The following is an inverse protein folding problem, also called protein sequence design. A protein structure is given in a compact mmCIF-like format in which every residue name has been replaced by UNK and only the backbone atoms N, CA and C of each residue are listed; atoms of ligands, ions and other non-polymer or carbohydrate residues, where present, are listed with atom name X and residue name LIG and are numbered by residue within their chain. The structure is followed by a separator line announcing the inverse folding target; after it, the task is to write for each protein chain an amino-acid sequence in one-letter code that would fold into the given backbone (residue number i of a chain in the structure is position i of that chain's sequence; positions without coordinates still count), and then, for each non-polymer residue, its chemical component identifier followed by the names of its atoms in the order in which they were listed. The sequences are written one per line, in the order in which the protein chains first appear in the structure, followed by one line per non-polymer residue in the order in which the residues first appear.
data_IF_875745171308
#
_entry.id   IF_875745171308
#
_cell.length_a   1.000
_cell.length_b   1.000
_cell.length_c   1.000
_cell.angle_alpha   90.00
_cell.angle_beta   90.00
_cell.angle_gamma   90.00
#
_symmetry.space_group_name_H-M   'P 1'
#
loop_
_entity.id
_entity.type
_entity.pdbx_description
1 polymer ?
#
# COMPACT_ATOMS: atom_id res chain seq x y z
N UNK A 1 -14.37 9.11 12.36
CA UNK A 1 -14.01 7.91 13.29
C UNK A 1 -12.73 7.95 14.76
N UNK A 2 -13.30 7.81 15.83
CA UNK A 2 -12.69 7.76 16.96
C UNK A 2 -11.19 6.67 16.83
N UNK A 3 -10.48 7.36 17.72
CA UNK A 3 -9.07 6.06 17.52
C UNK A 3 -9.51 4.93 18.36
N UNK A 4 -9.47 3.70 17.39
CA UNK A 4 -9.30 2.90 18.16
C UNK A 4 -8.19 2.05 18.84
N UNK A 5 -8.48 1.59 19.58
CA UNK A 5 -6.94 0.33 20.48
C UNK A 5 -7.39 -0.80 20.71
N UNK A 6 -6.31 -1.82 20.97
CA UNK A 6 -6.62 -3.14 21.60
C UNK A 6 -6.53 -3.18 22.92
N UNK A 7 -6.46 -3.83 23.69
CA UNK A 7 -6.26 -4.21 25.15
C UNK A 7 -5.02 -3.72 25.91
N UNK A 8 -3.87 -3.55 24.62
CA UNK A 8 -2.63 -3.70 25.03
C UNK A 8 -2.45 -2.04 24.74
N UNK A 9 -3.39 -1.32 24.18
CA UNK A 9 -3.18 -0.01 23.87
C UNK A 9 -2.65 0.44 22.36
N UNK A 10 -2.13 -0.65 21.75
CA UNK A 10 -2.55 -0.46 20.08
C UNK A 10 -3.33 -0.08 18.97
N UNK A 11 -2.70 1.15 18.59
CA UNK A 11 -3.94 1.52 17.56
C UNK A 11 -4.44 0.60 16.59
N UNK A 12 -5.36 0.62 16.30
CA UNK A 12 -5.78 -0.61 15.21
C UNK A 12 -6.83 0.13 14.02
N UNK A 13 -7.12 1.72 14.08
CA UNK A 13 -7.76 2.59 12.74
C UNK A 13 -7.41 1.79 11.59
N UNK A 14 -6.05 1.88 11.39
CA UNK A 14 -5.62 1.32 10.07
C UNK A 14 -5.35 0.46 9.59
N UNK A 15 -5.47 -0.42 10.85
CA UNK A 15 -5.48 -2.33 10.36
C UNK A 15 -7.02 -2.31 9.98
N UNK A 16 -7.75 -1.68 10.75
CA UNK A 16 -9.11 -1.95 10.69
C UNK A 16 -9.89 -1.68 8.95
N UNK A 17 -9.17 -0.13 9.09
CA UNK A 17 -9.94 0.94 7.72
C UNK A 17 -9.16 -0.40 6.04
N UNK A 18 -8.03 -0.48 6.56
CA UNK A 18 -7.34 -1.24 5.18
C UNK A 18 -7.98 -2.61 5.11
N UNK A 19 -8.43 -3.34 6.03
CA UNK A 19 -9.16 -4.85 6.32
C UNK A 19 -10.40 -4.76 5.28
N UNK A 20 -11.36 -3.23 5.83
CA UNK A 20 -12.66 -3.42 4.99
C UNK A 20 -12.07 -2.97 3.84
N UNK A 21 -11.68 -2.26 3.01
CA UNK A 21 -11.28 -2.02 1.73
C UNK A 21 -10.45 -3.34 1.18
N UNK A 22 -9.77 -4.09 1.49
CA UNK A 22 -9.35 -5.14 0.82
C UNK A 22 -10.56 -6.26 0.75
N UNK A 23 -11.35 -6.13 2.05
CA UNK A 23 -12.28 -6.92 1.80
C UNK A 23 -13.70 -6.86 0.45
N UNK A 24 -13.86 -5.68 0.68
CA UNK A 24 -14.55 -4.87 -0.55
C UNK A 24 -14.24 -5.02 -1.58
N UNK A 25 -12.90 -4.65 -1.71
CA UNK A 25 -12.41 -5.25 -3.40
C UNK A 25 -12.26 -6.64 -3.88
N UNK A 26 -12.08 -7.41 -2.67
CA UNK A 26 -12.19 -9.02 -2.76
C UNK A 26 -14.05 -9.19 -3.28
N UNK A 27 -14.50 -8.75 -2.64
CA UNK A 27 -16.05 -8.78 -3.00
C UNK A 27 -16.53 -9.11 -4.22
N UNK A 28 -16.14 -7.25 -4.69
CA UNK A 28 -16.33 -6.65 -5.86
C UNK A 28 -15.97 -7.00 -7.04
N UNK A 29 -14.81 -6.88 -7.20
CA UNK A 29 -13.84 -7.32 -8.41
C UNK A 29 -13.43 -8.62 -8.47
N UNK A 30 -13.79 -9.16 -7.93
CA UNK A 30 -13.22 -10.75 -7.62
C UNK A 30 -12.15 -11.40 -8.49
N UNK A 31 -10.97 -10.55 -8.09
CA UNK A 31 -9.69 -10.86 -8.87
C UNK A 31 -9.55 -11.95 -9.22
N UNK A 32 -8.92 -12.37 -9.68
CA UNK A 32 -8.06 -13.91 -9.86
C UNK A 32 -6.51 -13.71 -9.75
N UNK A 33 -5.65 -12.20 -9.46
CA UNK A 33 -4.53 -12.12 -8.69
C UNK A 33 -4.41 -10.64 -8.36
N UNK A 34 -3.77 -10.38 -6.84
CA UNK A 34 -3.72 -9.17 -6.55
C UNK A 34 -2.62 -9.51 -5.93
N UNK A 35 -1.92 -7.73 -5.64
CA UNK A 35 -0.59 -6.96 -5.29
C UNK A 35 -0.85 -6.11 -4.76
N UNK A 36 -0.42 -5.99 -3.25
CA UNK A 36 -0.05 -4.59 -2.58
C UNK A 36 1.10 -4.19 -2.80
N UNK A 37 1.47 -3.28 -3.51
CA UNK A 37 2.78 -1.95 -3.49
C UNK A 37 3.23 -1.37 -2.15
N UNK A 38 4.03 -1.59 -1.12
CA UNK A 38 4.44 -0.26 -0.30
C UNK A 38 5.80 0.24 -1.14
N UNK A 39 5.68 1.50 -0.86
CA UNK A 39 7.04 2.71 -0.91
C UNK A 39 7.92 2.22 -0.23
N UNK A 40 9.09 2.01 -1.25
CA UNK A 40 10.29 1.71 -0.45
C UNK A 40 10.74 3.13 0.64
N UNK A 41 10.40 3.86 0.44
CA UNK A 41 11.08 5.13 1.24
C UNK A 41 12.12 5.89 0.56
N UNK A 42 12.61 6.70 1.54
CA UNK A 42 13.83 8.22 0.99
C UNK A 42 14.88 8.00 -0.03
N UNK A 43 14.96 6.53 0.15
CA UNK A 43 16.11 6.09 -0.51
C UNK A 43 15.86 5.67 -2.02
N UNK A 44 15.48 6.34 -2.58
CA UNK A 44 15.38 5.99 -4.07
C UNK A 44 16.94 7.24 -4.50
N UNK A 45 17.31 6.44 -5.68
CA UNK A 45 18.68 7.35 -6.21
C UNK A 45 17.96 8.75 -7.13
N UNK A 46 17.50 9.87 -6.38
CA UNK A 46 16.88 10.99 -6.98
C UNK A 46 17.20 12.32 -5.96
N UNK A 47 18.36 12.38 -6.11
CA UNK A 47 18.74 13.37 -5.08
C UNK A 47 19.20 14.98 -5.67
N UNK A 48 18.91 15.68 -7.11
CA UNK A 48 19.04 16.54 -7.38
C UNK A 48 18.82 17.27 -7.69
N UNK A 49 17.06 17.09 -8.36
CA UNK A 49 16.40 17.94 -8.77
C UNK A 49 15.06 19.02 -8.44
N UNK A 50 14.74 18.35 -7.11
CA UNK A 50 13.35 18.29 -6.32
C UNK A 50 13.56 18.58 -5.54
N UNK A 51 14.29 18.90 -4.62
CA UNK A 51 14.56 19.37 -3.20
C UNK A 51 13.65 20.61 -2.67
N UNK A 52 12.90 21.24 -2.99
CA UNK A 52 12.13 22.45 -2.93
C UNK A 52 10.47 21.78 -2.81
N UNK A 53 10.32 20.85 -3.78
CA UNK A 53 9.06 20.56 -3.32
C UNK A 53 8.70 19.59 -2.43
N UNK A 54 9.84 18.94 -1.88
CA UNK A 54 9.13 17.89 -0.90
C UNK A 54 9.27 18.45 0.42
N UNK A 55 9.87 19.71 0.74
CA UNK A 55 10.25 20.46 2.03
C UNK A 55 8.93 20.15 2.77
N UNK A 56 7.70 20.25 2.59
CA UNK A 56 6.87 20.61 3.56
C UNK A 56 6.14 19.08 4.14
N UNK A 57 6.20 17.91 3.63
CA UNK A 57 6.17 16.73 4.10
C UNK A 57 5.73 16.82 5.87
N UNK A 58 4.97 16.45 6.61
CA UNK A 58 4.95 16.13 7.91
C UNK A 58 5.27 14.82 7.87
N UNK A 59 6.21 14.28 9.09
CA UNK A 59 6.37 12.88 9.13
C UNK A 59 5.00 12.25 9.37
N UNK A 60 5.37 10.98 9.24
CA UNK A 60 4.40 9.96 9.23
C UNK A 60 4.01 9.62 10.83
N UNK A 61 2.82 9.94 11.22
CA UNK A 61 2.33 9.34 12.76
C UNK A 61 2.74 8.48 13.44
N UNK A 62 3.65 8.48 14.86
CA UNK A 62 3.85 7.19 15.14
C UNK A 62 2.75 6.33 15.27
N UNK A 63 1.84 6.87 15.19
CA UNK A 63 0.10 5.68 15.61
C UNK A 63 0.03 5.11 14.54
N UNK A 64 0.10 5.45 13.19
CA UNK A 64 0.28 5.43 11.83
C UNK A 64 1.17 3.89 11.55
N UNK A 65 2.77 4.36 11.96
CA UNK A 65 3.60 3.82 11.85
C UNK A 65 4.04 2.25 12.71
N UNK A 66 3.02 2.17 13.57
CA UNK A 66 3.14 1.44 14.53
C UNK A 66 2.02 -0.03 14.15
N UNK A 67 1.44 0.45 13.31
CA UNK A 67 0.29 -0.44 12.69
C UNK A 67 0.73 -1.19 11.53
N UNK A 68 1.80 -1.12 10.54
CA UNK A 68 2.13 -1.12 9.20
C UNK A 68 2.72 -2.72 9.13
N UNK A 69 3.46 -3.44 10.83
CA UNK A 69 3.63 -4.50 10.45
C UNK A 69 2.51 -5.05 10.29
N UNK A 70 1.39 -5.09 11.35
CA UNK A 70 0.00 -6.07 11.59
C UNK A 70 -0.50 -5.66 10.20
N UNK A 71 -0.57 -4.82 9.46
CA UNK A 71 -0.74 -4.68 8.18
C UNK A 71 -0.53 -6.11 6.97
N UNK A 72 1.38 -5.99 7.41
CA UNK A 72 1.68 -7.10 6.84
C UNK A 72 1.53 -8.07 6.83
N UNK A 73 0.96 -8.30 8.10
CA UNK A 73 0.63 -9.89 8.97
C UNK A 73 -1.22 -10.12 7.94
N UNK A 74 -2.00 -9.30 8.27
CA UNK A 74 -2.74 -9.80 7.41
C UNK A 74 -2.72 -9.82 6.25
N UNK A 75 -1.98 -8.90 5.14
CA UNK A 75 -1.65 -9.37 3.74
C UNK A 75 -1.15 -11.19 3.54
N UNK A 76 -0.41 -11.56 4.49
CA UNK A 76 -0.18 -12.72 4.80
C UNK A 76 -1.35 -13.74 5.39
N UNK A 77 -1.73 -13.44 6.26
CA UNK A 77 -2.85 -14.25 6.42
C UNK A 77 -3.94 -14.11 4.73
N UNK A 78 -4.08 -13.25 4.00
CA UNK A 78 -4.71 -13.12 3.11
C UNK A 78 -4.29 -13.94 1.32
N UNK A 79 -3.03 -14.58 2.08
CA UNK A 79 -2.23 -14.98 0.82
C UNK A 79 -1.82 -13.81 -0.31
N UNK A 80 -2.11 -12.90 -0.11
CA UNK A 80 -1.39 -11.66 -0.34
C UNK A 80 -0.39 -11.26 -1.29
N UNK A 81 0.41 -11.20 -2.55
CA UNK A 81 2.03 -11.24 -2.74
C UNK A 81 2.08 -9.41 -2.17
N UNK A 82 2.95 -9.43 -1.81
CA UNK A 82 3.65 -8.03 -1.32
C UNK A 82 4.89 -7.91 -1.80
N UNK A 83 4.77 -6.20 -2.86
CA UNK A 83 5.85 -5.89 -3.54
C UNK A 83 6.44 -4.56 -3.02
N UNK A 84 7.64 -4.03 -2.79
CA UNK A 84 8.30 -2.98 -2.68
C UNK A 84 8.82 -2.01 -4.21
N UNK A 85 8.08 -0.94 -4.32
CA UNK A 85 8.32 -0.33 -5.54
C UNK A 85 8.87 0.70 -4.87
N UNK A 86 10.33 1.07 -6.61
CA UNK A 86 11.43 2.57 -5.81
C UNK A 86 11.07 3.26 -7.03
N UNK A 87 9.28 3.34 -7.41
CA UNK A 87 8.93 4.16 -8.34
C UNK A 87 8.03 4.81 -7.78
N UNK A 88 7.44 6.04 -7.42
CA UNK A 88 6.08 6.34 -7.04
C UNK A 88 4.82 5.49 -7.32
N UNK A 89 4.00 5.45 -6.51
CA UNK A 89 2.83 4.66 -6.86
C UNK A 89 2.41 4.37 -7.79
N UNK A 90 2.32 6.31 -8.34
CA UNK A 90 1.44 6.48 -9.64
C UNK A 90 2.47 5.52 -11.06
N UNK A 91 3.64 5.87 -11.37
CA UNK A 91 4.17 4.81 -12.03
C UNK A 91 3.84 3.23 -12.29
N UNK A 92 3.66 2.94 -11.03
CA UNK A 92 3.94 1.20 -11.09
C UNK A 92 2.56 0.66 -11.27
N UNK A 93 1.26 1.33 -10.90
CA UNK A 93 0.09 1.08 -11.70
C UNK A 93 0.16 1.45 -12.82
N UNK A 94 0.65 2.29 -13.76
CA UNK A 94 0.59 2.89 -14.88
C UNK A 94 2.02 1.16 -15.79
N UNK A 95 2.77 0.72 -15.29
CA UNK A 95 3.08 0.14 -15.65
C UNK A 95 2.92 -1.80 -15.74
N UNK A 96 2.17 -2.09 -15.02
CA UNK A 96 0.98 -3.19 -14.51
C UNK A 96 -0.17 -3.28 -15.33
N UNK A 97 -0.76 -1.83 -15.45
CA UNK A 97 -2.21 -1.78 -16.33
C UNK A 97 -2.13 -1.88 -17.74
N UNK A 98 -1.01 -1.70 -18.28
CA UNK A 98 -0.48 -1.85 -19.53
C UNK A 98 -0.54 -3.30 -20.23
N UNK A 99 0.07 -3.68 -19.36
CA UNK A 99 0.93 -5.52 -19.12
C UNK A 99 -0.53 -6.47 -19.53
N UNK A 100 -1.45 -5.69 -18.54
CA UNK A 100 -2.50 -7.03 -18.26
C UNK A 100 -3.63 -6.54 -19.37
N UNK A 101 -3.80 -5.13 -20.16
CA UNK A 101 -4.70 -5.25 -21.42
C UNK A 101 -4.42 -5.65 -22.85
N UNK A 102 -2.79 -5.61 -22.92
CA UNK A 102 -2.28 -6.51 -24.25
C UNK A 102 -2.30 -7.92 -24.50
N UNK A 103 -1.92 -8.92 -22.69
CA UNK A 103 -2.41 -9.96 -23.31
C UNK A 103 -4.13 -10.69 -23.50
N UNK A 104 -4.96 -10.03 -23.63
CA UNK A 104 -5.80 -10.45 -23.96
C UNK A 104 -6.67 -9.99 -25.19
N UNK A 105 -5.87 -9.92 -26.44
CA UNK A 105 -5.82 -9.78 -27.74
C UNK A 105 -5.16 -10.35 -28.59
N UNK A 106 -4.58 -11.74 -27.93
CA UNK A 106 -3.74 -12.73 -28.77
C UNK A 106 -3.76 -14.19 -28.70
N UNK A 107 -5.31 -14.06 -29.22
CA UNK A 107 -5.91 -15.80 -29.33
C UNK A 107 -7.42 -15.25 -30.00
#
# INVERSE_FOLDING_TARGET
MPLLSNDKGVHTNAIYGFAMILMKMLEDEKPTHMLVAFDAGKTTFRHETFKEYKGGRQKTPPELSEQMPFIRELLDAYQVKKGTSFLNTRQTILSGHWLWRQKKKRL
#
